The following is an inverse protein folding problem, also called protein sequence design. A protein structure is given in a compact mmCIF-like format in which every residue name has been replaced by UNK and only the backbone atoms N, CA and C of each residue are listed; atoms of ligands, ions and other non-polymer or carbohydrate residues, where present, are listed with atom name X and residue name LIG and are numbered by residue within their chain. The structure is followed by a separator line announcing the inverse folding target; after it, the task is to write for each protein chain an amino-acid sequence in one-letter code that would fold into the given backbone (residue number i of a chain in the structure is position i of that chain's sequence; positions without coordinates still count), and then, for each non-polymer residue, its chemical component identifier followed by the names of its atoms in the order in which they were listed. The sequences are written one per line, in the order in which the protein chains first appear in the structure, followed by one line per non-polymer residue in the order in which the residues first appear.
data_IF_015913554987
#
_entry.id   IF_015913554987
#
_cell.length_a   1.000
_cell.length_b   1.000
_cell.length_c   1.000
_cell.angle_alpha   90.00
_cell.angle_beta   90.00
_cell.angle_gamma   90.00
#
_symmetry.space_group_name_H-M   'P 1'
#
loop_
_entity.id
_entity.type
_entity.pdbx_description
1 polymer ?
#
# COMPACT_ATOMS: atom_id res chain seq x y z
N UNK A 1 1.09 -18.02 87.12
CA UNK A 1 0.11 -17.93 86.18
C UNK A 1 0.68 -16.84 84.99
N UNK A 2 0.90 -17.16 83.89
CA UNK A 2 1.00 -16.83 82.58
C UNK A 2 -0.19 -16.85 81.62
N UNK A 3 -0.36 -15.53 81.53
CA UNK A 3 -1.29 -15.02 80.59
C UNK A 3 -0.64 -14.20 78.80
N UNK A 4 -1.12 -15.34 78.49
CA UNK A 4 -0.90 -15.29 76.44
C UNK A 4 -1.75 -14.49 75.90
N UNK A 5 -1.45 -13.64 75.72
CA UNK A 5 -2.91 -12.49 74.88
C UNK A 5 -2.53 -13.34 73.18
N UNK A 6 -3.60 -13.49 72.50
CA UNK A 6 -3.21 -13.60 71.04
C UNK A 6 -4.11 -12.68 70.41
N UNK A 7 -3.41 -12.37 69.69
CA UNK A 7 -3.95 -11.05 68.50
C UNK A 7 -4.32 -11.48 67.10
N UNK A 8 -5.12 -11.71 66.84
CA UNK A 8 -5.64 -12.15 65.22
C UNK A 8 -5.69 -10.91 64.61
N UNK A 9 -4.79 -10.62 63.41
CA UNK A 9 -5.03 -9.41 62.59
C UNK A 9 -5.83 -10.02 61.06
N UNK A 10 -7.14 -9.34 61.12
CA UNK A 10 -7.94 -9.97 59.80
C UNK A 10 -7.44 -9.05 58.82
N UNK A 11 -7.36 -9.65 57.72
CA UNK A 11 -6.61 -8.86 56.06
C UNK A 11 -7.83 -8.89 55.17
N UNK A 12 -8.05 -7.75 55.33
CA UNK A 12 -9.11 -7.16 54.29
C UNK A 12 -8.89 -7.53 52.93
N UNK A 13 -9.15 -8.27 51.97
CA UNK A 13 -8.92 -8.41 50.27
C UNK A 13 -9.96 -7.51 50.00
N UNK A 14 -9.39 -6.60 49.25
CA UNK A 14 -9.66 -5.93 47.88
C UNK A 14 -10.47 -6.54 46.85
N UNK A 15 -12.17 -6.11 46.40
CA UNK A 15 -12.07 -7.52 45.43
C UNK A 15 -11.02 -6.71 43.39
N UNK A 16 -11.28 -8.05 42.83
CA UNK A 16 -10.46 -7.32 41.47
C UNK A 16 -10.88 -6.57 40.83
N UNK A 17 -10.24 -5.49 40.20
CA UNK A 17 -10.57 -4.53 38.84
C UNK A 17 -11.92 -5.29 38.31
N UNK A 18 -12.13 -4.39 37.40
CA UNK A 18 -13.57 -5.22 36.71
C UNK A 18 -12.64 -5.61 35.05
N UNK A 19 -13.06 -6.69 34.75
CA UNK A 19 -11.97 -6.85 33.39
C UNK A 19 -12.91 -6.02 32.08
N UNK A 20 -11.79 -5.24 31.43
CA UNK A 20 -11.93 -4.79 29.88
C UNK A 20 -13.37 -5.27 29.45
N UNK A 21 -14.29 -4.38 29.74
CA UNK A 21 -15.26 -4.35 28.16
C UNK A 21 -14.62 -5.14 27.01
N UNK A 22 -14.86 -6.11 26.27
CA UNK A 22 -14.70 -5.80 24.80
C UNK A 22 -14.62 -4.79 23.91
N UNK A 23 -13.99 -3.76 23.61
CA UNK A 23 -13.99 -2.74 22.37
C UNK A 23 -14.79 -3.66 20.88
N UNK A 24 -16.35 -3.46 20.95
CA UNK A 24 -16.65 -3.83 19.90
C UNK A 24 -15.39 -2.98 18.58
N UNK A 25 -14.79 -3.95 17.69
CA UNK A 25 -13.87 -3.89 17.02
C UNK A 25 -14.15 -2.76 15.85
N UNK A 26 -13.80 -2.44 15.04
CA UNK A 26 -13.91 -1.53 14.12
C UNK A 26 -15.46 -0.17 13.80
N UNK A 27 -16.31 -0.22 15.30
CA UNK A 27 -17.52 0.21 15.56
C UNK A 27 -17.47 1.32 15.12
N UNK A 28 -15.84 2.11 15.40
CA UNK A 28 -15.72 3.47 15.02
C UNK A 28 -14.40 4.18 14.31
N UNK A 29 -14.66 3.34 13.18
CA UNK A 29 -14.17 3.39 11.91
C UNK A 29 -14.54 4.51 11.46
N UNK A 30 -13.46 4.98 10.46
CA UNK A 30 -13.87 6.33 9.70
C UNK A 30 -14.70 6.05 8.52
N UNK A 31 -15.88 7.54 8.48
CA UNK A 31 -17.24 6.80 7.49
C UNK A 31 -16.40 7.13 6.67
N UNK A 32 -15.17 7.87 5.80
CA UNK A 32 -15.02 8.02 4.41
C UNK A 32 -16.42 8.70 3.54
N UNK A 33 -16.84 9.64 4.36
CA UNK A 33 -18.25 10.28 3.54
C UNK A 33 -17.86 11.80 3.05
N UNK A 34 -16.12 11.74 3.00
CA UNK A 34 -15.71 13.11 3.03
C UNK A 34 -16.22 14.66 3.65
N UNK A 35 -16.91 14.16 4.95
CA UNK A 35 -17.59 15.33 6.04
C UNK A 35 -16.19 15.74 6.35
N UNK A 36 -16.40 17.19 7.28
CA UNK A 36 -16.02 17.67 8.33
C UNK A 36 -15.08 16.44 9.61
N UNK A 37 -14.37 16.40 9.82
CA UNK A 37 -13.91 15.25 10.98
C UNK A 37 -12.87 16.35 11.94
N UNK A 38 -13.26 15.32 13.01
CA UNK A 38 -11.97 16.44 14.19
C UNK A 38 -10.94 15.21 15.18
N UNK A 39 -10.56 14.45 14.38
CA UNK A 39 -9.73 13.65 15.04
C UNK A 39 -8.22 13.74 15.13
N UNK A 40 -8.02 15.11 14.75
CA UNK A 40 -6.60 15.68 15.15
C UNK A 40 -5.72 15.41 14.55
N UNK A 41 -5.47 14.72 14.09
CA UNK A 41 -3.90 13.70 13.11
C UNK A 41 -4.72 13.56 11.56
N UNK A 42 -4.10 13.13 10.80
CA UNK A 42 -3.79 12.23 9.15
C UNK A 42 -5.47 12.01 8.74
N UNK A 43 -6.35 11.75 10.11
CA UNK A 43 -7.83 10.79 9.26
C UNK A 43 -8.08 12.21 8.69
N UNK A 44 -8.23 13.63 8.98
CA UNK A 44 -8.79 14.97 8.80
C UNK A 44 -8.17 15.19 7.57
N UNK A 45 -7.20 14.82 6.75
CA UNK A 45 -6.75 15.54 6.00
C UNK A 45 -7.35 14.28 4.93
N UNK A 46 -7.35 12.96 5.19
CA UNK A 46 -8.06 12.02 4.57
C UNK A 46 -9.44 11.52 4.17
N UNK A 47 -10.40 12.71 5.17
CA UNK A 47 -11.68 12.68 4.77
C UNK A 47 -11.67 14.25 4.22
N UNK A 48 -10.82 14.57 4.19
CA UNK A 48 -11.25 16.17 3.12
C UNK A 48 -10.34 16.01 1.60
N UNK A 49 -9.59 15.46 1.64
CA UNK A 49 -8.98 15.72 0.49
C UNK A 49 -8.66 14.16 -0.25
N UNK A 50 -8.92 13.52 0.12
CA UNK A 50 -8.94 11.76 -0.33
C UNK A 50 -7.56 11.05 -0.49
N UNK A 51 -6.52 12.17 0.66
CA UNK A 51 -5.15 11.40 0.42
C UNK A 51 -4.76 12.12 2.09
N UNK A 52 -4.09 11.47 2.50
CA UNK A 52 -2.98 11.57 3.74
C UNK A 52 -1.12 11.05 4.06
N UNK A 53 -0.47 12.61 4.19
CA UNK A 53 0.89 11.80 4.70
C UNK A 53 0.72 11.15 5.88
N UNK A 54 1.69 10.40 6.07
CA UNK A 54 1.66 10.40 7.52
C UNK A 54 3.07 10.05 7.66
N UNK A 55 3.43 11.20 8.58
CA UNK A 55 4.94 11.51 8.45
C UNK A 55 5.78 10.47 9.52
N UNK A 56 6.72 10.26 9.07
CA UNK A 56 7.61 9.40 9.71
C UNK A 56 7.28 7.68 9.99
N UNK A 57 5.70 7.05 9.59
CA UNK A 57 5.58 5.81 9.73
C UNK A 57 6.84 4.92 9.92
N UNK A 58 8.17 4.91 9.21
CA UNK A 58 9.31 4.48 9.50
C UNK A 58 9.91 5.33 9.87
N UNK A 59 10.80 4.96 11.30
CA UNK A 59 12.34 6.21 11.14
C UNK A 59 12.89 6.18 9.89
N UNK A 60 13.99 7.22 9.98
CA UNK A 60 14.51 7.54 8.93
C UNK A 60 15.39 6.55 8.59
N UNK A 61 16.26 6.53 9.59
CA UNK A 61 17.05 5.26 9.49
C UNK A 61 16.92 3.73 9.12
N UNK A 62 15.63 3.27 9.24
CA UNK A 62 15.31 2.37 8.46
C UNK A 62 14.62 2.19 7.14
N UNK A 63 14.11 3.37 7.05
CA UNK A 63 13.57 3.76 5.59
C UNK A 63 15.01 3.82 4.54
N UNK A 64 16.24 4.28 5.09
CA UNK A 64 17.21 4.37 4.70
C UNK A 64 18.00 3.14 4.45
N UNK A 65 17.97 2.27 5.87
CA UNK A 65 18.03 0.51 5.12
C UNK A 65 17.44 -0.18 4.12
N UNK A 66 16.34 0.02 3.96
CA UNK A 66 15.52 -0.72 3.21
C UNK A 66 15.57 0.05 1.78
N UNK A 67 15.90 1.43 1.78
CA UNK A 67 15.92 2.19 -0.10
C UNK A 67 17.54 1.22 0.19
N UNK A 68 18.54 1.07 0.69
CA UNK A 68 19.43 0.28 0.18
C UNK A 68 19.46 -1.22 0.30
N UNK A 69 18.71 -1.86 0.97
CA UNK A 69 18.55 -3.20 0.42
C UNK A 69 17.67 -3.19 -0.64
N UNK A 70 16.71 -2.30 -1.22
CA UNK A 70 15.98 -2.41 -2.71
C UNK A 70 16.71 -2.22 -3.50
N UNK A 71 17.76 -0.92 -3.43
CA UNK A 71 19.14 -1.06 -4.61
C UNK A 71 20.23 -1.81 -4.69
N UNK A 72 20.15 -2.72 -3.47
CA UNK A 72 21.44 -3.93 -3.47
C UNK A 72 20.00 -5.22 -4.17
N UNK A 73 19.11 -5.16 -4.34
CA UNK A 73 18.87 -6.16 -4.92
C UNK A 73 18.49 -5.61 -6.43
N UNK A 74 18.42 -4.55 -6.62
CA UNK A 74 18.72 -4.16 -8.65
C UNK A 74 19.37 -4.61 -8.59
N UNK A 75 20.94 -4.69 -8.13
CA UNK A 75 22.66 -4.69 -8.13
C UNK A 75 22.68 -6.19 -8.07
N UNK A 76 22.07 -6.84 -7.38
CA UNK A 76 22.71 -8.29 -7.15
C UNK A 76 21.96 -9.26 -8.42
N UNK A 77 21.05 -8.87 -9.18
CA UNK A 77 20.28 -9.37 -10.59
C UNK A 77 22.32 -9.48 -11.95
N UNK A 78 22.89 -8.83 -11.27
CA UNK A 78 24.12 -9.17 -12.43
C UNK A 78 23.79 -8.26 -13.69
N UNK A 79 23.04 -7.77 -13.72
CA UNK A 79 23.28 -7.16 -15.05
C UNK A 79 23.56 -5.82 -15.72
N UNK A 80 24.66 -5.35 -14.85
CA UNK A 80 25.54 -4.01 -14.88
C UNK A 80 24.94 -3.16 -14.14
N UNK A 81 23.70 -3.09 -13.67
CA UNK A 81 23.44 -1.67 -13.32
C UNK A 81 24.04 -1.66 -11.56
N UNK A 82 24.92 -0.28 -11.42
CA UNK A 82 25.27 0.24 -10.62
C UNK A 82 24.71 2.16 -9.85
N UNK A 83 24.10 1.89 -8.80
CA UNK A 83 23.87 2.81 -8.48
C UNK A 83 23.95 4.25 -8.33
N UNK A 84 25.37 4.35 -8.23
CA UNK A 84 26.66 5.32 -8.08
C UNK A 84 26.77 5.92 -9.47
N UNK A 85 26.56 5.03 -10.50
CA UNK A 85 26.58 5.41 -12.49
C UNK A 85 25.78 5.35 -12.92
N UNK A 86 25.13 6.56 -13.17
CA UNK A 86 24.24 6.88 -13.73
C UNK A 86 23.81 6.41 -15.07
N UNK A 87 25.46 6.22 -15.68
CA UNK A 87 25.36 5.72 -17.10
C UNK A 87 24.35 4.23 -16.98
N UNK A 88 24.52 3.43 -16.10
CA UNK A 88 24.38 2.07 -16.01
C UNK A 88 22.33 1.92 -16.18
N UNK A 89 21.78 3.42 -16.10
CA UNK A 89 20.53 2.97 -15.58
C UNK A 89 19.96 2.70 -17.18
N UNK A 90 20.06 1.35 -17.75
CA UNK A 90 19.58 1.05 -18.94
C UNK A 90 18.63 0.07 -19.07
N UNK A 91 17.96 -0.17 -19.80
CA UNK A 91 16.87 -1.66 -20.18
C UNK A 91 17.77 -2.77 -19.92
N UNK A 92 18.93 -2.54 -20.68
CA UNK A 92 19.85 -3.88 -20.65
C UNK A 92 19.89 -4.31 -19.00
N UNK A 93 20.23 -3.21 -18.59
CA UNK A 93 21.34 -3.35 -16.72
C UNK A 93 20.48 -3.53 -15.77
N UNK A 94 19.01 -3.50 -15.82
CA UNK A 94 17.91 -3.81 -14.73
C UNK A 94 17.16 -4.99 -14.90
N UNK A 95 16.27 -5.07 -13.84
CA UNK A 95 15.46 -6.36 -14.12
C UNK A 95 13.90 -5.80 -15.08
N UNK A 96 13.58 -6.77 -14.96
CA UNK A 96 11.90 -6.17 -15.88
C UNK A 96 11.12 -5.56 -14.93
N UNK A 97 11.00 -4.35 -15.51
CA UNK A 97 10.06 -3.41 -14.60
C UNK A 97 9.25 -2.69 -15.93
N UNK A 98 7.57 -2.71 -15.69
CA UNK A 98 6.58 -2.13 -16.21
C UNK A 98 7.18 -0.92 -17.06
N UNK A 99 6.46 -0.14 -17.60
CA UNK A 99 6.51 1.32 -17.61
C UNK A 99 6.51 2.49 -17.50
N UNK A 100 5.85 2.26 -16.29
CA UNK A 100 5.40 2.64 -14.95
C UNK A 100 6.13 2.59 -13.55
N UNK A 101 7.68 1.57 -13.97
CA UNK A 101 8.75 1.82 -13.25
C UNK A 101 8.42 0.42 -11.66
N UNK A 102 7.24 0.06 -11.71
CA UNK A 102 6.73 -1.44 -11.30
C UNK A 102 7.49 -2.90 -11.27
N UNK A 103 7.91 -2.95 -10.53
CA UNK A 103 8.13 -4.57 -10.37
C UNK A 103 7.70 -5.60 -9.65
N UNK A 104 7.31 -6.65 -10.56
CA UNK A 104 5.90 -7.59 -10.40
C UNK A 104 6.34 -8.68 -10.04
N UNK A 105 7.41 -9.35 -10.37
CA UNK A 105 7.89 -10.27 -10.91
C UNK A 105 8.73 -10.54 -9.59
N UNK A 106 9.61 -12.39 -9.70
CA UNK A 106 11.28 -12.91 -9.46
C UNK A 106 10.72 -12.58 -7.94
N UNK A 107 9.39 -12.99 -7.25
CA UNK A 107 8.75 -12.87 -6.01
C UNK A 107 9.35 -11.71 -5.41
N UNK A 108 9.35 -10.13 -5.89
CA UNK A 108 10.31 -9.31 -5.41
C UNK A 108 8.93 -8.53 -4.27
N UNK A 109 7.80 -9.38 -4.59
CA UNK A 109 6.70 -9.11 -3.24
C UNK A 109 6.83 -9.43 -2.34
N UNK A 110 7.64 -10.72 -1.84
CA UNK A 110 7.58 -11.42 -0.54
C UNK A 110 9.57 -11.39 -0.07
N UNK A 111 10.25 -10.49 -0.52
CA UNK A 111 11.01 -10.02 -0.06
C UNK A 111 11.33 -10.41 1.43
N UNK A 112 12.73 -9.92 2.11
CA UNK A 112 12.44 -9.64 3.55
C UNK A 112 12.41 -8.35 3.62
N UNK A 113 13.13 -7.42 2.87
CA UNK A 113 12.53 -5.91 3.10
C UNK A 113 11.61 -5.67 2.59
N UNK A 114 10.53 -6.31 2.11
CA UNK A 114 9.54 -6.12 1.92
C UNK A 114 8.77 -6.64 3.01
N UNK A 115 8.80 -7.59 3.27
CA UNK A 115 7.99 -7.96 4.51
C UNK A 115 8.45 -7.26 6.21
N UNK A 116 9.57 -6.96 6.31
CA UNK A 116 9.94 -5.94 7.14
C UNK A 116 9.42 -4.37 7.29
N UNK A 117 9.35 -4.15 6.32
CA UNK A 117 8.24 -2.45 5.59
C UNK A 117 6.89 -2.81 6.00
N UNK A 118 6.25 -3.96 5.75
CA UNK A 118 4.72 -3.97 6.02
C UNK A 118 4.77 -4.81 7.49
N UNK A 119 6.04 -5.00 8.26
CA UNK A 119 6.18 -5.38 9.71
C UNK A 119 5.88 -3.70 10.53
N UNK A 120 6.12 -2.93 9.99
CA UNK A 120 6.36 -1.68 10.42
C UNK A 120 5.61 -1.28 11.38
N UNK A 121 5.19 -0.69 12.67
CA UNK A 121 4.16 -0.35 13.51
C UNK A 121 3.82 0.70 13.23
N UNK A 122 4.33 1.85 12.52
CA UNK A 122 3.68 2.90 12.30
C UNK A 122 3.20 3.05 10.77
N UNK A 123 3.48 1.65 10.16
CA UNK A 123 2.88 1.46 9.14
C UNK A 123 1.22 0.96 9.27
N UNK A 124 1.06 -0.37 9.96
CA UNK A 124 -0.07 -1.01 10.61
C UNK A 124 -0.72 0.18 11.53
N UNK A 125 -0.36 0.78 12.01
CA UNK A 125 -1.34 1.22 13.46
C UNK A 125 -2.35 2.64 12.39
N UNK A 126 -1.16 3.35 11.60
CA UNK A 126 -2.44 3.80 10.83
C UNK A 126 -3.10 3.68 10.46
N UNK A 127 -3.21 2.06 8.81
CA UNK A 127 -4.43 1.66 9.00
C UNK A 127 -5.17 1.05 10.06
N UNK A 128 -4.50 0.22 11.17
CA UNK A 128 -5.64 0.27 12.19
C UNK A 128 -6.40 1.08 12.95
N UNK A 129 -5.98 2.64 12.74
CA UNK A 129 -6.21 4.01 13.34
C UNK A 129 -7.25 4.10 12.64
N UNK A 130 -7.73 4.03 10.91
CA UNK A 130 -8.46 4.16 10.45
C UNK A 130 -9.73 3.19 10.15
N UNK A 131 -9.35 2.45 10.41
CA UNK A 131 -10.52 1.34 10.60
C UNK A 131 -11.10 0.67 12.05
N UNK A 132 -10.11 1.28 12.76
CA UNK A 132 -10.70 1.31 14.29
C UNK A 132 -10.20 -0.49 14.70
N UNK A 133 -9.68 -1.07 13.96
CA UNK A 133 -9.39 -2.63 14.15
C UNK A 133 -7.40 -3.01 13.98
N UNK A 134 -7.08 -3.66 15.13
CA UNK A 134 -6.08 -4.29 15.17
C UNK A 134 -5.73 -5.85 14.36
N UNK A 135 -6.93 -6.07 14.11
CA UNK A 135 -6.72 -7.39 13.04
C UNK A 135 -6.84 -7.36 11.55
N UNK A 136 -5.40 -7.01 11.29
CA UNK A 136 -5.23 -6.76 10.00
C UNK A 136 -4.48 -7.65 9.05
N UNK A 137 -5.28 -7.77 7.96
CA UNK A 137 -4.37 -8.47 6.29
C UNK A 137 -3.88 -7.40 5.39
N UNK A 138 -2.88 -7.99 5.26
CA UNK A 138 -1.83 -7.28 4.26
C UNK A 138 -1.84 -7.35 2.66
N UNK A 139 -1.58 -6.56 1.53
CA UNK A 139 -1.71 -6.91 0.29
C UNK A 139 0.12 -7.33 0.25
N UNK A 140 -0.01 -8.16 -1.01
CA UNK A 140 1.26 -8.71 -1.50
C UNK A 140 1.74 -7.92 -2.91
N UNK A 141 1.42 -6.67 -2.50
CA UNK A 141 1.63 -5.24 -3.99
C UNK A 141 3.26 -5.69 -4.21
N UNK A 142 3.18 -4.82 -5.66
CA UNK A 142 4.18 -4.79 -5.90
C UNK A 142 5.44 -3.31 -5.44
N UNK A 143 6.68 -3.37 -6.02
CA UNK A 143 7.21 -2.53 -5.51
C UNK A 143 7.58 -1.63 -7.12
N UNK A 144 8.08 0.04 -6.67
CA UNK A 144 7.95 0.97 -7.57
C UNK A 144 9.25 1.59 -7.32
N UNK A 145 10.09 1.56 -8.73
CA UNK A 145 11.45 2.34 -8.70
C UNK A 145 11.04 2.95 -10.38
N UNK A 146 11.89 4.41 -9.67
CA UNK A 146 11.66 5.38 -11.16
C UNK A 146 12.97 6.04 -11.13
N UNK A 147 13.43 6.27 -12.58
CA UNK A 147 14.99 6.73 -12.11
C UNK A 147 14.96 7.89 -13.25
N UNK A 148 15.65 8.55 -12.79
CA UNK A 148 16.08 9.99 -13.30
C UNK A 148 16.75 9.59 -14.79
N UNK A 149 17.68 8.79 -14.59
CA UNK A 149 18.53 8.93 -16.15
C UNK A 149 18.10 8.18 -16.56
N UNK A 150 16.70 7.57 -16.97
CA UNK A 150 16.69 6.29 -17.81
C UNK A 150 15.89 7.00 -19.55
N UNK A 151 17.23 7.05 -20.05
CA UNK A 151 16.74 7.57 -21.59
C UNK A 151 16.14 6.73 -22.25
N UNK A 152 16.31 5.13 -22.20
CA UNK A 152 16.00 4.52 -23.50
C UNK A 152 14.44 4.12 -22.62
N UNK A 153 13.67 4.85 -21.94
CA UNK A 153 12.39 4.15 -22.05
C UNK A 153 11.29 5.36 -22.76
N UNK A 154 10.06 4.80 -23.26
CA UNK A 154 9.42 5.61 -23.95
C UNK A 154 8.78 7.08 -23.03
N UNK A 155 8.09 8.31 -23.57
CA UNK A 155 7.98 9.26 -22.91
C UNK A 155 6.16 8.28 -21.96
N UNK A 156 6.51 8.77 -20.77
CA UNK A 156 5.73 8.54 -19.73
C UNK A 156 4.58 9.41 -19.91
N UNK A 157 3.42 8.50 -20.26
CA UNK A 157 1.99 9.50 -20.84
C UNK A 157 1.33 9.45 -19.29
N UNK A 158 0.84 10.70 -18.74
CA UNK A 158 -0.38 10.89 -17.87
C UNK A 158 -1.70 9.27 -18.12
N UNK A 159 -1.49 8.62 -16.95
CA UNK A 159 -2.52 7.59 -17.01
C UNK A 159 -3.32 7.51 -15.60
N UNK A 160 -4.20 9.01 -15.84
CA UNK A 160 -5.30 9.39 -14.73
C UNK A 160 -6.54 8.02 -14.31
N UNK A 161 -6.48 7.59 -13.13
CA UNK A 161 -7.04 6.49 -13.20
C UNK A 161 -7.78 6.68 -11.32
N UNK A 162 -9.00 5.98 -11.10
CA UNK A 162 -8.91 5.56 -9.75
C UNK A 162 -9.49 4.33 -10.03
N UNK A 163 -9.10 3.49 -8.44
CA UNK A 163 -9.61 1.93 -8.39
C UNK A 163 -10.95 1.94 -7.62
N UNK A 164 -11.84 1.89 -8.50
CA UNK A 164 -13.21 1.87 -8.20
C UNK A 164 -13.90 1.50 -9.19
N UNK A 165 -14.27 0.39 -8.60
CA UNK A 165 -15.88 -0.35 -9.66
C UNK A 165 -17.04 0.72 -9.59
N UNK A 166 -17.50 1.15 -10.80
CA UNK A 166 -18.42 2.31 -11.52
C UNK A 166 -19.40 1.87 -11.07
N UNK A 167 -20.13 0.33 -10.91
CA UNK A 167 -21.11 0.16 -10.68
C UNK A 167 -21.13 -0.21 -8.69
N UNK A 168 -20.25 0.22 -7.77
CA UNK A 168 -20.27 0.20 -6.52
C UNK A 168 -19.77 1.13 -5.86
N UNK A 169 -20.77 2.01 -5.65
CA UNK A 169 -20.19 3.22 -5.31
C UNK A 169 -20.17 3.26 -3.88
N UNK A 170 -19.43 4.46 -3.24
CA UNK A 170 -18.81 4.47 -1.57
C UNK A 170 -16.71 3.73 -1.48
N UNK A 171 -16.79 4.19 -0.52
CA UNK A 171 -15.80 3.58 -0.10
C UNK A 171 -15.76 2.31 0.16
N UNK A 172 -14.25 1.45 -0.05
CA UNK A 172 -14.09 0.36 -0.41
C UNK A 172 -12.42 -0.35 -0.06
N UNK A 173 -11.56 0.52 -0.36
CA UNK A 173 -10.49 0.31 -0.31
C UNK A 173 -9.19 1.26 0.19
N UNK A 174 -8.51 1.40 1.02
CA UNK A 174 -7.66 2.45 1.53
C UNK A 174 -6.41 1.74 1.05
N UNK A 175 -5.74 2.77 -0.34
CA UNK A 175 -4.42 2.47 -0.78
C UNK A 175 -3.63 2.86 0.32
N UNK A 176 -2.32 2.32 -0.11
CA UNK A 176 -1.17 2.97 1.05
C UNK A 176 0.11 2.36 -0.15
N UNK A 177 1.40 3.51 0.07
CA UNK A 177 2.50 3.36 -0.19
C UNK A 177 3.37 4.07 0.57
N UNK A 178 4.67 3.33 1.33
CA UNK A 178 6.00 3.63 1.53
C UNK A 178 7.06 4.05 0.78
N UNK A 179 7.04 5.37 1.30
CA UNK A 179 8.21 6.44 0.46
C UNK A 179 9.38 6.14 0.72
N UNK A 180 10.75 5.95 0.05
CA UNK A 180 11.86 5.61 1.07
C UNK A 180 13.06 6.11 0.34
N UNK A 181 12.84 7.33 -0.60
CA UNK A 181 13.24 8.14 -0.80
C UNK A 181 13.22 9.46 -0.38
N UNK A 182 13.53 11.01 -0.60
CA UNK A 182 12.74 12.06 -0.60
C UNK A 182 11.96 12.43 -2.06
N UNK A 183 10.87 12.77 -1.94
CA UNK A 183 10.48 12.95 -3.00
C UNK A 183 9.38 14.48 -3.03
N UNK A 184 10.24 15.23 -3.79
CA UNK A 184 10.23 16.86 -3.85
C UNK A 184 8.85 16.94 -4.54
N UNK A 185 8.93 17.93 -5.40
CA UNK A 185 7.68 18.63 -6.73
C UNK A 185 8.09 17.94 -7.97
N UNK A 186 9.64 17.79 -8.25
CA UNK A 186 10.02 17.16 -9.29
C UNK A 186 10.47 16.01 -9.39
N UNK A 187 10.60 15.03 -8.30
CA UNK A 187 10.96 13.88 -8.16
C UNK A 187 9.56 12.81 -8.72
N UNK A 188 9.60 11.43 -8.73
CA UNK A 188 9.31 10.10 -9.00
C UNK A 188 8.42 10.34 -7.59
N UNK A 189 6.87 10.35 -8.27
CA UNK A 189 5.91 9.82 -6.87
C UNK A 189 4.47 9.84 -7.34
N UNK A 190 3.50 9.49 -6.58
CA UNK A 190 2.14 9.88 -6.28
C UNK A 190 1.71 11.09 -6.81
N UNK A 191 0.86 11.10 -8.16
CA UNK A 191 -0.06 12.95 -8.15
C UNK A 191 -1.27 12.22 -7.68
N UNK A 192 -2.09 12.99 -7.19
CA UNK A 192 -3.69 12.96 -7.00
C UNK A 192 -4.78 13.84 -6.97
N UNK A 193 -5.70 13.85 -7.73
CA UNK A 193 -7.02 14.64 -7.62
C UNK A 193 -7.31 15.02 -6.48
N UNK A 194 -7.07 16.00 -5.72
CA UNK A 194 -7.46 16.47 -4.01
C UNK A 194 -9.05 16.63 -4.32
N UNK A 195 -9.37 16.03 -3.51
CA UNK A 195 -11.13 15.94 -3.05
C UNK A 195 -12.13 14.97 -4.28
N UNK A 196 -11.33 14.93 -4.93
CA UNK A 196 -11.86 13.88 -6.48
C UNK A 196 -12.40 12.36 -6.03
N UNK A 197 -12.03 12.07 -4.69
CA UNK A 197 -13.03 10.94 -4.19
C UNK A 197 -14.79 11.38 -3.91
N UNK A 198 -14.67 12.28 -3.49
CA UNK A 198 -16.08 13.04 -2.75
C UNK A 198 -16.90 13.31 -4.25
N UNK A 199 -16.62 12.76 -5.77
CA UNK A 199 -17.50 13.21 -7.30
C UNK A 199 -17.47 12.17 -7.51
N UNK A 200 -16.92 10.65 -6.91
CA UNK A 200 -16.68 9.94 -7.54
C UNK A 200 -17.77 8.77 -8.29
N UNK A 201 -18.99 8.93 -7.38
CA UNK A 201 -20.23 8.59 -8.30
C UNK A 201 -20.76 9.62 -9.14
N UNK A 202 -20.95 10.80 -8.86
CA UNK A 202 -21.29 11.67 -10.13
C UNK A 202 -20.16 11.77 -10.83
N UNK A 203 -19.27 11.51 -11.00
CA UNK A 203 -18.30 11.04 -12.18
C UNK A 203 -18.75 10.48 -12.91
N UNK A 204 -19.28 8.89 -12.47
CA UNK A 204 -18.72 7.50 -13.15
C UNK A 204 -20.82 7.40 -13.76
N UNK A 205 -21.15 8.54 -12.94
CA UNK A 205 -22.84 9.07 -13.58
C UNK A 205 -22.79 9.82 -14.89
N UNK A 206 -21.81 10.51 -14.38
CA UNK A 206 -21.66 11.67 -16.00
C UNK A 206 -21.02 11.08 -17.09
N UNK A 207 -20.16 10.37 -16.57
CA UNK A 207 -19.22 9.76 -17.52
C UNK A 207 -20.38 8.78 -18.81
N UNK A 208 -20.75 7.89 -17.66
CA UNK A 208 -21.83 7.16 -18.31
C UNK A 208 -22.67 7.95 -19.43
N UNK A 209 -23.41 8.95 -18.67
CA UNK A 209 -24.92 9.25 -19.10
C UNK A 209 -24.20 10.54 -20.62
N UNK A 210 -22.86 10.66 -20.72
CA UNK A 210 -21.77 10.91 -22.08
C UNK A 210 -21.86 10.08 -22.90
N UNK A 211 -22.13 8.95 -22.81
CA UNK A 211 -21.70 7.56 -22.96
C UNK A 211 -19.93 7.98 -23.58
N UNK A 212 -18.96 8.29 -22.64
CA UNK A 212 -17.76 8.39 -22.61
C UNK A 212 -17.26 7.30 -22.95
N UNK A 213 -16.02 7.28 -24.32
CA UNK A 213 -15.34 6.18 -24.46
C UNK A 213 -14.38 5.63 -22.99
N UNK A 214 -14.36 4.22 -23.01
CA UNK A 214 -14.19 3.33 -21.74
C UNK A 214 -12.42 3.25 -22.28
N UNK A 215 -11.39 3.71 -21.16
CA UNK A 215 -9.97 3.07 -21.66
C UNK A 215 -10.18 0.92 -21.14
N UNK A 216 -9.82 0.52 -21.97
CA UNK A 216 -10.17 -0.82 -21.95
C UNK A 216 -9.06 -0.97 -20.12
N UNK A 217 -10.27 -1.92 -19.22
CA UNK A 217 -9.39 -2.64 -17.85
C UNK A 217 -9.50 -3.89 -18.08
N UNK A 218 -8.51 -4.27 -17.18
CA UNK A 218 -8.63 -5.54 -17.10
C UNK A 218 -9.17 -6.53 -15.74
N UNK A 219 -9.85 -5.17 -15.35
CA UNK A 219 -10.57 -5.38 -13.70
C UNK A 219 -11.50 -4.57 -13.92
N UNK A 220 -12.76 -4.63 -13.27
CA UNK A 220 -13.97 -3.46 -13.40
C UNK A 220 -13.67 -2.51 -11.96
N UNK A 221 -12.53 -3.22 -11.27
CA UNK A 221 -11.86 -2.02 -10.04
C UNK A 221 -11.36 -1.24 -10.75
N UNK A 222 -10.52 -1.03 -12.12
CA UNK A 222 -10.03 0.03 -12.49
C UNK A 222 -10.54 0.70 -13.56
N UNK A 223 -10.51 1.91 -13.33
CA UNK A 223 -11.35 3.19 -14.02
C UNK A 223 -10.32 4.18 -14.66
N UNK A 224 -10.37 4.03 -16.06
CA UNK A 224 -8.99 5.17 -16.41
C UNK A 224 -10.01 6.53 -16.52
N UNK A 225 -9.09 7.71 -17.23
CA UNK A 225 -10.00 8.77 -17.10
C UNK A 225 -9.64 9.66 -18.66
N UNK A 226 -10.32 9.45 -19.43
CA UNK A 226 -10.56 10.21 -20.59
C UNK A 226 -9.62 11.65 -20.52
N UNK A 227 -9.19 11.92 -21.72
CA UNK A 227 -9.30 13.89 -21.57
C UNK A 227 -11.14 14.71 -20.63
N UNK A 228 -12.05 13.71 -21.88
CA UNK A 228 -13.28 14.63 -21.40
C UNK A 228 -13.37 14.38 -19.64
N UNK A 229 -12.78 13.23 -19.39
CA UNK A 229 -13.02 12.95 -17.46
C UNK A 229 -12.33 13.54 -16.88
N UNK A 230 -11.36 13.84 -17.56
CA UNK A 230 -9.77 15.01 -16.96
C UNK A 230 -10.92 16.05 -17.03
N UNK A 231 -11.22 16.95 -18.27
CA UNK A 231 -12.04 18.33 -18.08
C UNK A 231 -13.12 18.17 -17.16
N UNK A 232 -14.00 17.09 -16.99
CA UNK A 232 -14.78 16.90 -16.19
C UNK A 232 -14.98 17.30 -14.41
N UNK A 233 -13.27 16.75 -14.09
CA UNK A 233 -12.70 17.07 -12.80
C UNK A 233 -12.24 18.69 -12.38
N UNK A 234 -11.77 19.38 -13.82
CA UNK A 234 -11.17 20.52 -13.84
C UNK A 234 -12.24 21.57 -13.37
N UNK A 235 -13.65 21.10 -14.48
CA UNK A 235 -14.59 22.16 -14.28
C UNK A 235 -15.43 22.25 -12.80
N UNK A 236 -15.43 21.45 -12.36
CA UNK A 236 -15.51 21.75 -10.86
C UNK A 236 -14.27 22.00 -9.73
N UNK A 237 -13.35 22.79 -10.36
CA UNK A 237 -12.30 23.67 -9.83
C UNK A 237 -11.32 22.39 -8.73
N UNK A 238 -11.26 20.95 -9.22
CA UNK A 238 -10.43 19.70 -8.53
C UNK A 238 -9.28 20.05 -9.42
N UNK A 239 -8.19 20.06 -8.12
CA UNK A 239 -6.76 20.22 -8.55
C UNK A 239 -5.51 19.02 -8.52
N UNK A 240 -4.85 18.81 -9.20
CA UNK A 240 -4.12 17.68 -9.30
C UNK A 240 -2.54 18.26 -9.00
N UNK A 241 -2.15 17.14 -7.69
CA UNK A 241 -1.27 17.55 -6.90
C UNK A 241 -0.26 16.52 -6.65
N UNK A 242 1.20 16.99 -6.34
CA UNK A 242 2.00 15.91 -6.36
C UNK A 242 2.31 15.70 -5.06
N UNK A 243 1.96 14.71 -4.62
CA UNK A 243 2.43 14.22 -2.94
C UNK A 243 3.86 14.58 -2.74
N UNK A 244 4.09 15.44 -2.05
CA UNK A 244 5.66 15.42 -1.51
C UNK A 244 6.01 14.91 -0.20
N UNK A 245 7.33 14.43 0.08
CA UNK A 245 7.66 13.16 0.88
C UNK A 245 8.75 12.98 1.81
N UNK A 246 8.87 12.68 2.93
CA UNK A 246 10.11 12.43 3.48
C UNK A 246 10.72 10.71 3.70
N UNK A 247 11.39 10.34 3.30
CA UNK A 247 11.77 9.03 3.27
C UNK A 247 11.24 8.05 4.64
N UNK A 248 11.32 7.12 4.36
CA UNK A 248 9.97 6.59 6.01
C UNK A 248 8.48 7.10 6.03
N UNK A 249 7.76 8.35 5.01
CA UNK A 249 6.59 8.43 5.57
C UNK A 249 5.90 7.33 4.69
N UNK A 250 4.49 6.98 4.94
CA UNK A 250 3.62 6.25 4.64
C UNK A 250 2.44 7.12 3.96
N UNK A 251 2.16 6.78 2.35
CA UNK A 251 1.01 7.81 1.72
C UNK A 251 -0.56 7.02 1.87
N UNK A 252 -1.55 7.02 2.44
CA UNK A 252 -2.40 6.54 2.12
C UNK A 252 -3.58 7.89 1.22
N UNK A 253 -4.29 6.55 0.26
CA UNK A 253 -5.26 7.56 -0.43
C UNK A 253 -6.64 6.51 -0.71
N UNK A 254 -8.21 7.31 -0.69
CA UNK A 254 -9.35 6.92 -1.06
C UNK A 254 -9.13 5.77 -2.72
N UNK A 255 -9.47 4.91 -2.33
CA UNK A 255 -9.67 4.33 -3.69
C UNK A 255 -10.14 5.00 -4.74
N UNK A 256 -11.26 5.44 -4.38
CA UNK A 256 -11.88 6.57 -5.48
C UNK A 256 -10.98 8.43 -5.79
N UNK A 257 -10.36 7.93 -5.12
CA UNK A 257 -9.42 9.78 -5.24
C UNK A 257 -8.62 9.29 -6.72
N UNK A 258 -8.70 9.86 -7.86
CA UNK A 258 -8.15 9.82 -9.05
C UNK A 258 -6.70 10.44 -8.78
N UNK A 259 -5.70 9.23 -9.06
CA UNK A 259 -4.48 9.43 -9.37
C UNK A 259 -3.93 8.75 -10.27
N UNK A 260 -2.45 8.86 -10.10
CA UNK A 260 -1.19 8.37 -11.02
C UNK A 260 -0.13 8.58 -10.60
N UNK A 261 0.91 7.99 -11.10
CA UNK A 261 2.26 7.47 -10.70
C UNK A 261 3.06 8.63 -12.07
N UNK A 262 3.59 9.46 -11.55
CA UNK A 262 5.19 10.51 -12.35
C UNK A 262 6.62 9.76 -11.92
N UNK A 263 7.02 10.02 -13.42
CA UNK A 263 8.40 9.47 -13.03
C UNK A 263 9.19 10.85 -12.47
N UNK A 264 10.82 10.73 -12.00
CA UNK A 264 11.38 11.63 -11.65
C UNK A 264 11.79 12.88 -12.95
N UNK A 265 11.78 13.85 -12.67
CA UNK A 265 12.25 15.08 -13.53
C UNK A 265 13.55 15.52 -12.95
N UNK A 266 13.35 15.73 -11.47
CA UNK A 266 14.37 16.42 -10.54
C UNK A 266 15.88 15.36 -10.29
N UNK A 267 16.60 15.20 -9.55
CA UNK A 267 18.05 14.36 -9.34
C UNK A 267 17.48 13.11 -8.59
N UNK A 268 16.52 12.70 -8.16
CA UNK A 268 16.67 11.66 -6.91
C UNK A 268 15.64 10.62 -7.79
N UNK A 269 16.24 9.20 -7.34
CA UNK A 269 15.33 8.12 -8.25
C UNK A 269 14.11 8.06 -6.81
N UNK A 270 13.12 7.53 -7.17
CA UNK A 270 11.80 7.33 -6.92
C UNK A 270 12.06 5.98 -6.38
N UNK A 271 11.58 5.26 -5.14
CA UNK A 271 11.89 3.55 -4.22
C UNK A 271 11.03 4.14 -3.49
N UNK A 272 9.23 3.12 -4.09
CA UNK A 272 8.42 2.92 -3.35
C UNK A 272 7.97 1.49 -3.22
N UNK A 273 7.35 1.11 -2.10
CA UNK A 273 6.68 0.02 -1.75
C UNK A 273 5.37 -0.25 -1.39
N UNK A 274 4.20 -0.67 -2.27
CA UNK A 274 2.81 -0.50 -2.31
C UNK A 274 2.10 -1.80 -0.80
N UNK A 275 1.61 -1.25 -0.51
CA UNK A 275 1.14 -1.83 1.03
C UNK A 275 -0.02 -1.22 1.19
N UNK A 276 -1.23 -2.21 1.61
CA UNK A 276 -2.51 -1.74 1.59
C UNK A 276 -3.23 -3.09 2.98
N UNK A 277 -3.81 -2.22 3.63
CA UNK A 277 -4.33 -3.02 4.87
C UNK A 277 -5.94 -3.43 5.20
N UNK A 278 -6.63 -4.16 5.68
CA UNK A 278 -7.85 -4.51 5.30
C UNK A 278 -8.74 -5.40 6.88
N UNK A 279 -8.92 -4.85 7.78
CA UNK A 279 -9.71 -6.13 8.73
C UNK A 279 -9.98 -7.07 8.24
N UNK A 280 -9.31 -8.44 8.85
CA UNK A 280 -9.66 -9.87 8.62
C UNK A 280 -10.99 -9.82 8.48
N UNK A 281 -11.72 -9.44 9.05
CA UNK A 281 -13.19 -9.91 9.10
C UNK A 281 -14.29 -9.04 7.77
N UNK A 282 -13.22 -8.57 6.94
CA UNK A 282 -14.07 -8.13 5.73
C UNK A 282 -13.31 -9.20 4.22
N UNK A 283 -12.81 -10.49 5.03
CA UNK A 283 -12.19 -11.38 3.96
C UNK A 283 -13.12 -12.47 4.36
N UNK A 284 -13.35 -13.20 3.02
CA UNK A 284 -14.07 -14.27 3.21
C UNK A 284 -13.23 -15.55 3.59
N UNK A 285 -13.47 -17.20 4.20
CA UNK A 285 -12.92 -17.92 4.29
C UNK A 285 -11.92 -18.28 3.11
N UNK A 286 -12.67 -18.36 1.54
CA UNK A 286 -12.51 -18.67 0.76
C UNK A 286 -11.23 -17.48 0.03
N UNK A 287 -11.42 -16.14 0.57
CA UNK A 287 -9.73 -15.51 0.05
C UNK A 287 -9.18 -15.16 0.91
N UNK A 288 -8.93 -15.74 2.24
CA UNK A 288 -7.85 -16.27 3.25
C UNK A 288 -7.33 -17.74 2.66
N UNK A 289 -8.14 -18.53 2.17
CA UNK A 289 -7.67 -19.84 1.66
C UNK A 289 -6.75 -19.31 0.53
N UNK A 290 -7.19 -18.42 -0.44
CA UNK A 290 -6.64 -17.81 -1.80
C UNK A 290 -5.38 -17.53 -1.21
N UNK A 291 -5.10 -16.25 -0.27
CA UNK A 291 -4.27 -15.43 0.06
C UNK A 291 -3.33 -16.18 0.49
N UNK A 292 -2.97 -17.47 1.33
CA UNK A 292 -2.75 -18.98 1.90
C UNK A 292 -1.85 -18.96 1.05
N UNK A 293 -2.59 -19.52 -0.67
CA UNK A 293 -1.69 -20.39 -1.83
C UNK A 293 -0.74 -19.03 -2.12
N UNK A 294 -1.32 -17.90 -2.56
CA UNK A 294 -0.54 -16.90 -2.55
C UNK A 294 0.92 -16.63 -1.94
N UNK A 295 0.57 -16.77 -0.81
CA UNK A 295 1.69 -16.72 0.27
C UNK A 295 2.67 -17.61 -0.03
N UNK A 296 2.64 -18.57 0.01
CA UNK A 296 3.10 -20.12 0.55
C UNK A 296 4.15 -20.57 -0.87
N UNK A 297 3.27 -19.46 -1.88
CA UNK A 297 4.01 -19.57 -3.71
C UNK A 297 4.73 -18.71 -4.11
N UNK A 298 4.65 -17.71 -2.75
CA UNK A 298 5.44 -16.13 -3.11
C UNK A 298 4.96 -15.61 -4.30
N UNK A 299 3.17 -15.75 -4.97
CA UNK A 299 2.93 -15.09 -5.75
C UNK A 299 2.58 -13.60 -5.00
N UNK A 300 3.14 -12.58 -6.03
CA UNK A 300 2.06 -11.23 -5.47
C UNK A 300 0.53 -11.15 -6.25
N UNK A 301 -0.06 -10.04 -5.24
CA UNK A 301 -0.99 -10.08 -5.40
C UNK A 301 -1.24 -7.90 -5.89
N UNK A 302 -2.83 -7.98 -5.99
CA UNK A 302 -2.96 -6.95 -6.09
C UNK A 302 -3.31 -5.30 -4.43
N UNK A 303 -3.28 -3.74 -4.74
CA UNK A 303 -3.75 -3.69 -3.85
C UNK A 303 -4.91 -4.18 -2.62
N UNK A 304 -5.38 -4.57 -3.21
CA UNK A 304 -6.93 -5.52 -2.42
C UNK A 304 -6.16 -6.50 -1.63
N UNK A 305 -6.18 -6.70 -0.51
CA UNK A 305 -5.08 -7.36 1.09
C UNK A 305 -6.17 -8.41 1.16
N UNK A 306 -7.10 -8.96 0.79
CA UNK A 306 -7.58 -10.13 0.32
C UNK A 306 -7.45 -11.09 -0.47
N UNK A 307 -7.06 -10.58 -1.52
CA UNK A 307 -6.06 -11.28 -2.33
C UNK A 307 -6.99 -11.50 -3.71
N UNK A 308 -8.18 -10.76 -3.71
CA UNK A 308 -9.23 -10.82 -4.95
C UNK A 308 -8.13 -10.96 -6.63
N UNK A 309 -7.29 -10.58 -6.93
CA UNK A 309 -6.69 -10.98 -7.77
C UNK A 309 -4.68 -11.10 -7.43
N UNK A 310 -4.46 -12.69 -7.96
CA UNK A 310 -3.31 -13.25 -7.73
C UNK A 310 -2.33 -13.08 -8.87
N UNK A 311 -1.21 -13.13 -8.42
CA UNK A 311 0.02 -13.18 -9.35
C UNK A 311 -0.48 -14.60 -10.75
N UNK A 312 -0.27 -15.22 -11.78
CA UNK A 312 -0.51 -16.39 -12.25
C UNK A 312 1.60 -17.08 -12.26
N UNK A 313 2.40 -16.25 -11.81
CA UNK A 313 3.80 -16.42 -11.66
C UNK A 313 4.53 -15.49 -11.53
N UNK A 314 5.46 -15.42 -10.76
CA UNK A 314 6.65 -14.69 -10.52
C UNK A 314 7.62 -14.65 -11.96
N UNK A 315 7.44 -15.41 -13.37
CA UNK A 315 8.34 -15.70 -14.28
C UNK A 315 8.39 -14.62 -14.90
N UNK A 316 9.20 -13.72 -14.82
CA UNK A 316 9.92 -12.29 -15.66
C UNK A 316 9.77 -12.71 -17.38
N UNK A 317 9.07 -11.99 -18.58
CA UNK A 317 9.23 -12.02 -19.64
C UNK A 317 10.01 -10.71 -20.07
N UNK A 318 10.92 -11.10 -21.31
CA UNK A 318 11.69 -9.63 -21.71
C UNK A 318 11.42 -10.56 -23.43
N UNK A 319 10.94 -9.14 -24.14
CA UNK A 319 10.71 -9.32 -25.39
C UNK A 319 10.15 -10.79 -26.16
N UNK A 320 9.16 -11.06 -25.14
CA UNK A 320 8.26 -12.32 -25.39
C UNK A 320 8.98 -13.29 -24.91
N UNK A 321 9.86 -13.57 -24.63
CA UNK A 321 10.55 -14.78 -23.71
C UNK A 321 11.17 -14.94 -22.12
N UNK A 322 11.41 -15.82 -21.21
CA UNK A 322 11.54 -15.68 -20.28
C UNK A 322 13.05 -14.94 -19.95
N UNK A 323 12.87 -13.80 -18.97
CA UNK A 323 13.72 -13.47 -18.82
C UNK A 323 15.24 -14.05 -17.77
N UNK A 324 16.38 -14.14 -18.74
CA UNK A 324 17.70 -14.62 -18.43
C UNK A 324 17.50 -14.83 -16.67
N UNK A 325 17.54 -14.24 -16.06
CA UNK A 325 17.36 -13.91 -14.46
C UNK A 325 16.11 -14.07 -14.05
N UNK A 326 15.38 -14.88 -14.39
CA UNK A 326 13.57 -14.83 -13.67
C UNK A 326 14.03 -15.97 -12.95
N UNK A 327 13.50 -15.47 -11.52
CA UNK A 327 13.33 -16.71 -10.49
C UNK A 327 11.44 -16.63 -9.83
N UNK A 328 11.52 -17.68 -9.39
CA UNK A 328 10.30 -18.08 -8.84
C UNK A 328 9.81 -17.10 -7.71
N UNK A 329 11.39 -17.17 -6.53
CA UNK A 329 10.90 -16.46 -5.45
C UNK A 329 12.05 -15.79 -5.04
N UNK A 330 11.56 -15.00 -4.07
CA UNK A 330 12.41 -14.17 -3.49
C UNK A 330 14.30 -14.45 -3.14
N UNK A 331 14.94 -13.77 -3.49
CA UNK A 331 16.46 -13.94 -2.91
C UNK A 331 16.44 -14.15 -1.52
N UNK A 332 15.92 -13.63 -0.74
CA UNK A 332 15.94 -13.34 0.82
C UNK A 332 14.11 -14.18 1.23
N UNK A 333 14.33 -14.73 1.64
CA UNK A 333 13.27 -15.50 1.97
C UNK A 333 12.58 -14.84 3.49
N UNK A 334 11.47 -14.41 3.56
CA UNK A 334 10.99 -13.86 4.91
C UNK A 334 10.91 -14.24 6.06
N UNK A 335 11.54 -14.33 6.98
CA UNK A 335 11.39 -14.73 8.88
C UNK A 335 10.69 -13.21 9.13
N UNK A 336 9.38 -14.20 9.10
CA UNK A 336 8.01 -13.24 9.97
C UNK A 336 8.39 -13.24 11.23
N UNK A 337 7.96 -12.03 11.59
CA UNK A 337 7.27 -11.85 13.46
C UNK A 337 6.16 -12.29 13.74
N UNK A 338 5.37 -12.55 14.66
CA UNK A 338 4.28 -12.68 15.09
C UNK A 338 3.43 -11.77 14.43
N UNK A 339 3.72 -10.19 14.68
CA UNK A 339 3.13 -9.52 13.94
C UNK A 339 2.72 -9.04 12.65
N UNK A 340 3.88 -9.92 12.31
CA UNK A 340 3.91 -10.06 10.42
C UNK A 340 3.03 -11.22 9.47
N UNK A 341 3.57 -12.09 10.91
CA UNK A 341 2.85 -13.31 10.40
C UNK A 341 1.47 -13.27 10.43
N UNK A 342 0.60 -12.66 11.45
CA UNK A 342 -0.77 -12.15 11.38
C UNK A 342 -1.52 -11.53 10.11
N UNK A 343 -0.56 -10.55 9.66
CA UNK A 343 -0.58 -9.88 8.46
C UNK A 343 -1.00 -10.92 7.24
N UNK A 344 -0.48 -12.16 7.00
CA UNK A 344 -0.52 -13.07 6.00
C UNK A 344 -2.00 -13.65 5.72
N UNK A 345 -3.18 -13.69 6.79
CA UNK A 345 -4.30 -14.15 6.88
C UNK A 345 -3.87 -15.58 7.59
N UNK A 346 -2.73 -16.24 7.38
CA UNK A 346 -2.73 -17.50 8.26
C UNK A 346 -3.32 -18.23 9.52
N UNK A 347 -2.91 -17.19 10.39
CA UNK A 347 -3.55 -17.54 12.06
C UNK A 347 -5.25 -17.78 11.87
N UNK A 348 -5.07 -16.36 10.84
CA UNK A 348 -6.63 -16.08 11.23
C UNK A 348 -7.77 -17.66 10.23
N UNK A 349 -7.35 -18.05 9.65
CA UNK A 349 -7.77 -18.62 8.73
C UNK A 349 -7.50 -19.98 9.24
N UNK A 350 -6.66 -20.41 10.39
CA UNK A 350 -6.40 -21.32 11.20
C UNK A 350 -7.31 -21.64 12.35
N UNK A 351 -8.12 -20.42 13.04
CA UNK A 351 -8.58 -19.85 13.90
C UNK A 351 -10.39 -20.54 13.21
N UNK A 352 -10.23 -20.03 12.36
CA UNK A 352 -11.72 -20.62 11.60
C UNK A 352 -12.01 -22.12 11.26
N UNK A 353 -10.75 -22.74 11.49
CA UNK A 353 -10.67 -24.14 11.35
C UNK A 353 -11.20 -25.02 12.54
#
# INVERSE_FOLDING_TARGET
MSTTTTTTTTTTTLPPPPEPTPKLRGTNRMPFDGLPTNYNDFRDALSRDGYAVIKGAIPRERADRYADAFLSYLEGFGLGYNRHDPSTVRRANLPVLNEKGMIQAYGVTHEQWVWDIRGEAGVIDAFAKVYDDEELIVSFDVVNVGFVNREDLPENKPWPHQDQDPAKPGFRCLQGLINLHPSGPNDGGLIVCKGGHNVSAEFHAAMAARNEPRIPAWTPEWFGFTEGGMAWLAERGLQWEKVCCEPGDLIVWDSRTPHYNVPPTGAIDRLAVYTCYTPVCEASKEDLVRKRGAFEQRLGTTHWPNAVHVAPTNVAMRDGEVCPVARERPVQEPVLGERAFKLTGIPYLEAMA
#
